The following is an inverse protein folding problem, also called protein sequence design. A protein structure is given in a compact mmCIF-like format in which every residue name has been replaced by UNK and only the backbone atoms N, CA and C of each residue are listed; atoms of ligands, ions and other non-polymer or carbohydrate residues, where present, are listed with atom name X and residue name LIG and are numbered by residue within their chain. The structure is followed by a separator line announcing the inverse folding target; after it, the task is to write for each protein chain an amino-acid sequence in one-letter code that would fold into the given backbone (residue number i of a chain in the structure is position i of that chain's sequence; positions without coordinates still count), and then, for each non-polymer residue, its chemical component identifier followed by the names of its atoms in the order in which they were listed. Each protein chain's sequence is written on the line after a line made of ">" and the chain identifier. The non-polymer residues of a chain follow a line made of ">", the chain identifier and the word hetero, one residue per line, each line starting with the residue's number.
data_IF_150945189517
#
_entry.id   IF_150945189517
#
_cell.length_a   1.000
_cell.length_b   1.000
_cell.length_c   1.000
_cell.angle_alpha   90.00
_cell.angle_beta   90.00
_cell.angle_gamma   90.00
#
_symmetry.space_group_name_H-M   'P 1'
#
loop_
_entity.id
_entity.type
_entity.pdbx_description
1 polymer ?
#
# COMPACT_ATOMS: atom_id res chain seq x y z
N UNK A 1 -1.81 -18.20 11.05
CA UNK A 1 -0.45 -17.89 11.73
C UNK A 1 0.06 -16.44 10.72
N UNK A 2 0.12 -15.19 11.03
CA UNK A 2 0.73 -13.99 10.64
C UNK A 2 2.17 -14.92 10.44
N UNK A 3 2.57 -14.57 8.55
CA UNK A 3 4.01 -14.19 8.62
C UNK A 3 4.16 -13.26 8.60
N UNK A 4 4.96 -12.66 9.52
CA UNK A 4 5.14 -11.32 10.39
C UNK A 4 6.35 -10.90 9.35
N UNK A 5 6.18 -10.40 8.17
CA UNK A 5 7.11 -9.75 7.69
C UNK A 5 6.95 -8.22 7.61
N UNK A 6 5.34 -7.74 8.44
CA UNK A 6 4.35 -6.44 8.15
C UNK A 6 5.11 -5.69 9.45
N UNK A 7 5.18 -6.63 10.71
CA UNK A 7 5.61 -5.86 11.99
C UNK A 7 7.19 -5.41 11.81
N UNK A 8 8.15 -6.13 10.73
CA UNK A 8 9.11 -5.68 10.39
C UNK A 8 9.26 -4.20 10.10
N UNK A 9 8.44 -3.43 9.80
CA UNK A 9 8.72 -2.07 9.33
C UNK A 9 8.02 -1.40 10.01
N UNK A 10 8.82 -0.12 10.49
CA UNK A 10 8.30 0.81 11.37
C UNK A 10 7.15 1.59 11.30
N UNK A 11 6.04 1.32 12.29
CA UNK A 11 4.70 1.84 12.36
C UNK A 11 4.47 3.17 11.71
N UNK A 12 5.30 4.10 12.10
CA UNK A 12 5.49 5.91 11.80
C UNK A 12 6.05 5.89 10.48
N UNK A 13 6.08 4.92 9.44
CA UNK A 13 6.43 4.85 7.94
C UNK A 13 5.90 4.10 6.89
N UNK A 14 5.04 2.63 7.39
CA UNK A 14 3.95 1.69 7.18
C UNK A 14 3.16 1.55 7.73
N UNK A 15 1.86 1.91 7.50
CA UNK A 15 0.91 1.26 8.04
C UNK A 15 -0.11 0.78 7.41
N UNK A 16 -0.32 -0.79 7.97
CA UNK A 16 -1.33 -1.73 7.64
C UNK A 16 -2.54 -1.92 8.18
N UNK A 17 -3.78 -1.87 7.92
CA UNK A 17 -4.85 -1.87 7.79
C UNK A 17 -5.67 -3.31 7.03
N UNK A 18 -6.74 -3.69 7.57
CA UNK A 18 -7.16 -4.88 7.22
C UNK A 18 -8.57 -3.59 7.30
N UNK A 19 -9.47 -4.42 5.81
CA UNK A 19 -10.96 -3.65 5.75
C UNK A 19 -11.43 -5.06 5.82
N UNK A 20 -12.99 -4.75 6.78
CA UNK A 20 -14.38 -5.76 6.31
C UNK A 20 -15.19 -5.44 6.56
N UNK A 21 -16.13 -5.73 6.22
CA UNK A 21 -17.76 -5.57 5.77
C UNK A 21 -18.80 -5.91 6.60
N UNK A 22 -17.80 -6.89 7.67
CA UNK A 22 -18.27 -7.29 8.71
C UNK A 22 -17.84 -6.50 10.33
N UNK A 23 -18.88 -5.96 10.85
CA UNK A 23 -17.99 -5.67 12.35
C UNK A 23 -19.08 -6.51 13.56
N UNK A 24 -19.03 -7.87 13.24
CA UNK A 24 -19.65 -8.90 14.66
C UNK A 24 -18.51 -9.43 14.97
N UNK A 25 -18.48 -8.45 16.22
CA UNK A 25 -17.02 -8.58 17.04
C UNK A 25 -16.24 -10.64 17.39
N UNK A 26 -17.67 -11.35 17.51
CA UNK A 26 -16.96 -12.17 17.49
C UNK A 26 -16.53 -13.22 16.50
N UNK A 27 -17.12 -12.86 15.41
CA UNK A 27 -16.07 -13.14 14.23
C UNK A 27 -15.10 -12.62 13.55
N UNK A 28 -14.67 -11.20 14.24
CA UNK A 28 -13.75 -10.35 13.61
C UNK A 28 -12.55 -10.78 14.85
N UNK A 29 -13.11 -10.81 16.20
CA UNK A 29 -12.21 -11.61 17.37
C UNK A 29 -11.37 -12.74 17.27
N UNK A 30 -12.46 -13.66 16.94
CA UNK A 30 -11.90 -15.05 16.58
C UNK A 30 -11.07 -15.10 15.41
N UNK A 31 -11.26 -14.39 14.14
CA UNK A 31 -10.46 -14.27 13.24
C UNK A 31 -8.75 -13.40 13.29
N UNK A 32 -8.69 -12.58 14.47
CA UNK A 32 -7.24 -11.86 15.46
C UNK A 32 -7.08 -13.05 16.19
N UNK A 33 -7.50 -13.53 16.97
CA UNK A 33 -7.06 -14.57 17.47
C UNK A 33 -6.51 -15.79 17.23
N UNK A 34 -7.26 -16.51 16.19
CA UNK A 34 -6.78 -17.73 15.39
C UNK A 34 -5.57 -17.31 14.47
N UNK A 35 -5.24 -16.11 14.07
CA UNK A 35 -3.86 -15.63 12.88
C UNK A 35 -3.10 -14.80 13.63
N UNK A 36 -3.55 -14.50 15.00
CA UNK A 36 -2.29 -13.63 15.81
C UNK A 36 -2.12 -12.20 15.11
N UNK A 37 -3.05 -11.52 15.00
CA UNK A 37 -3.26 -10.13 13.93
C UNK A 37 -3.03 -8.96 15.00
N UNK A 38 -1.87 -8.11 14.63
CA UNK A 38 -1.51 -6.96 15.53
C UNK A 38 -1.94 -5.77 14.85
N UNK A 39 -2.43 -5.84 13.44
CA UNK A 39 -3.02 -4.42 12.93
C UNK A 39 -4.22 -4.32 12.95
N UNK A 40 -5.10 -3.02 12.82
CA UNK A 40 -6.31 -2.81 13.04
C UNK A 40 -6.89 -3.71 12.05
N UNK A 41 -8.61 -3.70 12.33
CA UNK A 41 -9.42 -3.56 11.14
C UNK A 41 -10.56 -3.33 11.07
N UNK A 42 -10.65 -2.38 10.15
CA UNK A 42 -11.33 -1.39 10.11
C UNK A 42 -13.06 -1.80 9.33
N UNK A 43 -13.87 -0.90 9.80
CA UNK A 43 -15.61 -1.61 9.22
C UNK A 43 -15.58 -0.93 8.17
N UNK A 44 -15.78 -1.44 6.83
CA UNK A 44 -16.71 -0.95 5.39
C UNK A 44 -18.31 -1.12 5.12
N UNK A 45 -18.80 -0.44 5.89
CA UNK A 45 -20.05 -0.57 5.50
C UNK A 45 -20.42 -0.22 4.49
N UNK A 46 -22.10 -0.62 4.25
CA UNK A 46 -23.15 -0.40 2.85
C UNK A 46 -22.78 -1.36 2.08
N UNK A 47 -22.20 -3.13 2.75
CA UNK A 47 -22.73 -4.19 2.17
C UNK A 47 -24.12 -4.55 2.12
N UNK A 48 -24.99 -5.02 1.36
CA UNK A 48 -26.02 -5.16 1.50
C UNK A 48 -26.10 -6.58 2.44
N UNK A 49 -25.60 -7.17 3.58
CA UNK A 49 -25.34 -8.11 4.34
C UNK A 49 -24.66 -9.75 3.38
N UNK A 50 -24.01 -9.67 1.97
CA UNK A 50 -23.75 -10.67 1.59
C UNK A 50 -22.43 -10.86 1.54
N UNK A 51 -22.09 -11.92 1.45
CA UNK A 51 -20.33 -12.27 1.84
C UNK A 51 -19.10 -11.29 1.26
N UNK A 52 -19.85 -10.39 0.19
CA UNK A 52 -19.34 -9.79 -0.63
C UNK A 52 -19.77 -8.15 -0.81
N UNK A 53 -18.58 -7.27 -1.28
CA UNK A 53 -19.62 -5.81 -1.16
C UNK A 53 -18.64 -5.19 0.22
N UNK A 54 -19.25 -3.85 -0.01
CA UNK A 54 -18.69 -2.68 0.99
C UNK A 54 -18.56 -1.55 0.44
N UNK A 55 -18.46 -0.13 0.86
CA UNK A 55 -19.03 0.61 -0.08
C UNK A 55 -17.09 0.92 -0.72
N UNK A 56 -15.79 0.78 0.17
CA UNK A 56 -14.04 0.85 0.15
C UNK A 56 -14.33 -0.23 -0.91
N UNK A 57 -14.75 -1.70 -0.72
CA UNK A 57 -14.68 -2.73 -1.68
C UNK A 57 -15.40 -2.14 -3.11
N UNK A 58 -16.34 -1.60 -3.35
CA UNK A 58 -16.74 -0.76 -4.66
C UNK A 58 -15.93 0.32 -5.48
N UNK A 59 -14.81 0.92 -4.63
CA UNK A 59 -14.31 2.01 -5.09
C UNK A 59 -12.98 1.25 -5.30
N UNK A 60 -12.52 0.02 -4.65
CA UNK A 60 -11.04 -0.65 -4.80
C UNK A 60 -11.44 -2.27 -5.97
N UNK A 61 -12.79 -2.10 -6.67
CA UNK A 61 -13.15 -3.12 -7.43
C UNK A 61 -12.36 -3.30 -8.61
N UNK A 62 -11.30 -4.50 -8.97
CA UNK A 62 -10.33 -4.57 -10.15
C UNK A 62 -11.14 -6.00 -10.50
N UNK A 63 -11.54 -5.82 -11.85
CA UNK A 63 -12.29 -6.60 -12.99
C UNK A 63 -11.77 -7.25 -13.30
N UNK A 64 -12.69 -8.65 -13.87
CA UNK A 64 -11.93 -10.04 -14.22
C UNK A 64 -11.31 -11.16 -13.75
N UNK A 65 -11.70 -10.60 -12.17
CA UNK A 65 -10.88 -11.53 -11.42
C UNK A 65 -11.88 -12.49 -10.35
N UNK A 66 -11.96 -13.69 -10.66
CA UNK A 66 -12.37 -14.52 -9.94
C UNK A 66 -13.03 -15.18 -8.96
N UNK A 67 -11.88 -14.10 -8.05
CA UNK A 67 -11.55 -14.97 -6.24
C UNK A 67 -11.93 -13.79 -5.62
N UNK A 68 -12.47 -13.58 -4.81
CA UNK A 68 -13.33 -12.53 -3.85
C UNK A 68 -12.25 -11.85 -2.59
N UNK A 69 -11.59 -12.93 -2.56
CA UNK A 69 -10.45 -12.72 -1.23
C UNK A 69 -9.24 -13.30 -1.13
N UNK A 70 -8.07 -12.55 -0.49
CA UNK A 70 -7.92 -10.94 -0.52
C UNK A 70 -7.80 -10.22 -1.75
N UNK A 71 -7.78 -8.74 -1.13
CA UNK A 71 -7.24 -7.90 -2.50
C UNK A 71 -6.68 -7.58 -1.43
N UNK A 72 -5.21 -6.95 -2.24
CA UNK A 72 -4.17 -5.90 -1.15
C UNK A 72 -3.49 -4.73 -2.21
N UNK A 73 -3.99 -3.96 -1.44
CA UNK A 73 -3.48 -2.45 -2.18
C UNK A 73 -1.81 -1.89 -1.16
N UNK A 74 -1.06 -1.17 -2.33
CA UNK A 74 0.04 -0.25 -1.37
C UNK A 74 -0.06 0.76 -2.23
N UNK A 75 -0.76 1.66 -0.93
CA UNK A 75 -0.79 3.44 -1.36
C UNK A 75 0.30 4.29 -0.80
N UNK A 76 0.95 5.20 -1.47
CA UNK A 76 1.90 6.18 -0.94
C UNK A 76 1.55 7.29 -0.29
N UNK A 77 2.22 8.10 -0.07
CA UNK A 77 2.62 9.44 1.05
C UNK A 77 1.45 10.26 0.28
N UNK A 78 1.23 10.18 -1.19
CA UNK A 78 0.52 10.96 -2.32
C UNK A 78 -0.80 10.63 -2.26
N UNK A 79 -1.50 9.18 -1.52
CA UNK A 79 -2.55 8.61 -1.67
C UNK A 79 -2.73 8.00 -3.36
N UNK A 80 -1.44 7.98 -3.93
CA UNK A 80 -1.34 7.12 -5.07
C UNK A 80 -1.27 5.29 -4.99
N UNK A 81 -1.99 4.73 -6.07
CA UNK A 81 -1.69 2.95 -5.34
C UNK A 81 -0.37 3.12 -6.51
N UNK A 82 -0.01 2.00 -5.80
CA UNK A 82 1.38 1.81 -6.47
C UNK A 82 1.33 0.31 -6.84
N UNK A 83 0.59 -0.32 -5.73
CA UNK A 83 0.40 -1.58 -6.03
C UNK A 83 -1.01 -2.38 -5.91
N UNK A 84 -1.63 -3.20 -6.61
CA UNK A 84 -3.36 -3.75 -6.53
C UNK A 84 -2.97 -4.95 -6.93
N UNK A 85 -3.23 -6.16 -6.66
CA UNK A 85 -3.85 -7.19 -6.54
C UNK A 85 -5.00 -7.97 -5.92
N UNK A 86 -5.61 -9.42 -6.64
CA UNK A 86 -6.24 -9.76 -5.93
C UNK A 86 -5.73 -11.46 -5.47
N UNK A 87 -4.71 -11.69 -5.73
CA UNK A 87 -3.62 -12.38 -5.51
C UNK A 87 -2.85 -12.29 -4.38
N UNK A 88 -2.24 -12.97 -3.01
CA UNK A 88 -1.51 -12.32 -2.09
C UNK A 88 -0.07 -12.52 -2.95
N UNK A 89 0.92 -11.92 -3.31
CA UNK A 89 2.49 -11.48 -3.74
C UNK A 89 2.80 -10.96 -3.04
N UNK A 90 3.37 -11.19 -1.97
CA UNK A 90 4.55 -10.74 -0.59
C UNK A 90 5.60 -10.36 -1.26
N UNK A 91 5.77 -11.32 -2.06
CA UNK A 91 7.43 -11.10 -2.95
C UNK A 91 7.15 -9.52 -3.20
N UNK A 92 6.51 -9.46 -3.88
CA UNK A 92 6.83 -8.11 -4.74
C UNK A 92 5.75 -7.25 -3.82
N UNK A 93 4.96 -7.18 -2.95
CA UNK A 93 4.59 -6.10 -2.21
C UNK A 93 6.11 -5.63 -1.65
N UNK A 94 6.66 -6.73 -0.56
CA UNK A 94 7.57 -5.97 -0.08
C UNK A 94 8.95 -5.36 -1.19
N UNK A 95 9.49 -5.73 -2.45
CA UNK A 95 10.05 -4.89 -3.39
C UNK A 95 8.95 -3.59 -3.73
N UNK A 96 8.21 -3.27 -3.48
CA UNK A 96 6.84 -2.21 -3.84
C UNK A 96 7.59 -1.04 -2.32
N UNK A 97 7.64 -2.05 -1.41
CA UNK A 97 7.46 -1.02 0.09
C UNK A 97 8.84 -0.55 0.04
N UNK A 98 9.88 -1.30 -0.36
CA UNK A 98 11.62 -0.85 -0.11
C UNK A 98 11.50 -0.37 -1.19
N UNK A 99 11.05 0.05 -2.66
CA UNK A 99 11.35 1.16 -3.05
C UNK A 99 10.81 2.61 -2.57
N UNK A 100 9.49 2.13 -2.35
CA UNK A 100 8.81 3.81 -1.27
C UNK A 100 9.48 4.09 -0.22
N UNK A 101 9.87 3.33 0.37
CA UNK A 101 10.93 3.69 1.81
C UNK A 101 12.14 3.67 1.59
N UNK A 102 12.71 3.38 0.07
CA UNK A 102 13.91 4.03 0.00
C UNK A 102 14.57 4.98 -0.11
N UNK A 103 14.97 6.23 0.44
CA UNK A 103 15.26 7.70 0.91
C UNK A 103 16.16 7.90 -0.83
N UNK A 104 15.94 7.09 -1.72
CA UNK A 104 16.35 7.40 -3.41
C UNK A 104 16.16 8.81 -3.34
N UNK A 105 17.19 9.94 -3.05
CA UNK A 105 17.57 10.76 -3.55
C UNK A 105 18.09 10.61 -5.00
N UNK A 106 17.37 10.56 -6.51
CA UNK A 106 18.09 10.28 -8.01
C UNK A 106 18.76 11.47 -7.86
N UNK A 107 20.23 11.07 -7.60
CA UNK A 107 21.47 12.12 -7.79
C UNK A 107 21.61 11.35 -9.79
N UNK A 108 20.84 12.38 -10.28
CA UNK A 108 21.34 12.18 -11.91
C UNK A 108 22.58 13.15 -12.11
N UNK A 109 23.62 12.37 -11.95
CA UNK A 109 25.22 13.11 -12.54
C UNK A 109 25.17 13.36 -14.55
N UNK A 110 24.35 14.25 -14.71
CA UNK A 110 24.53 14.66 -15.87
C UNK A 110 25.84 15.29 -16.51
N UNK A 111 26.76 14.25 -17.12
CA UNK A 111 27.56 14.77 -17.95
C UNK A 111 27.20 16.34 -18.66
N UNK A 112 28.25 17.87 -18.27
CA UNK A 112 27.84 18.72 -19.01
C UNK A 112 28.17 18.63 -20.21
N UNK A 113 27.29 18.58 -21.22
CA UNK A 113 27.37 19.16 -22.94
C UNK A 113 26.86 20.43 -23.07
N UNK A 114 27.52 21.05 -23.82
CA UNK A 114 27.25 22.73 -24.30
C UNK A 114 26.24 23.55 -24.81
N UNK A 115 25.36 22.30 -25.08
CA UNK A 115 24.30 22.15 -25.64
C UNK A 115 22.53 21.61 -25.09
N UNK A 116 22.57 21.78 -24.14
CA UNK A 116 21.18 21.35 -23.15
C UNK A 116 20.59 23.07 -22.89
N UNK A 117 19.83 23.18 -23.45
CA UNK A 117 18.33 23.61 -23.46
C UNK A 117 17.67 23.91 -22.14
N UNK A 118 17.85 23.85 -20.85
CA UNK A 118 17.13 23.34 -19.55
C UNK A 118 16.07 24.25 -19.21
N UNK A 119 14.76 24.34 -20.03
CA UNK A 119 13.62 25.33 -19.40
C UNK A 119 13.28 23.96 -18.93
N UNK A 120 13.26 24.43 -17.16
CA UNK A 120 11.21 23.39 -16.31
C UNK A 120 11.78 23.35 -15.44
N UNK A 121 12.83 22.52 -14.55
CA UNK A 121 13.34 21.84 -13.46
C UNK A 121 13.69 23.00 -12.33
N UNK A 122 13.00 23.13 -11.06
CA UNK A 122 13.45 24.35 -10.28
C UNK A 122 14.39 23.46 -9.65
N UNK A 123 15.77 23.79 -10.08
CA UNK A 123 16.83 23.59 -9.19
C UNK A 123 17.95 24.08 -8.33
N UNK A 124 17.69 24.35 -7.12
CA UNK A 124 18.10 25.17 -6.27
C UNK A 124 19.91 24.74 -6.42
N UNK A 125 20.50 26.20 -7.19
CA UNK A 125 21.63 25.67 -7.40
C UNK A 125 22.51 26.49 -6.15
N UNK A 126 23.31 26.19 -4.80
CA UNK A 126 24.24 26.53 -4.65
C UNK A 126 25.46 26.59 -5.21
N UNK A 127 26.36 27.87 -5.15
CA UNK A 127 27.57 27.56 -5.94
C UNK A 127 28.40 27.95 -4.12
N UNK A 128 29.50 26.84 -4.23
CA UNK A 128 30.72 27.16 -3.52
C UNK A 128 31.40 27.79 -3.91
N UNK A 129 32.34 28.94 -2.88
CA UNK A 129 32.73 29.85 -3.77
C UNK A 129 34.15 29.10 -4.24
#
# INVERSE_FOLDING_TARGET
>A
METTIWQTYPQDDVLLLGISNTNNPNIIGNFIEENNLTYPILFDPGSSGGVQGGQTYDIYYLPNDGSPYPRDFIVDQNGVIQYANNEIDTEWMVVILNELLSETEIEIEFPFQENWNMIGLPINVSNSD
#
